data_IF_844139707146
#
_entry.id   IF_844139707146
#
_cell.length_a   1.000
_cell.length_b   1.000
_cell.length_c   1.000
_cell.angle_alpha   90.00
_cell.angle_beta   90.00
_cell.angle_gamma   90.00
#
_symmetry.space_group_name_H-M   'P 1'
#
loop_
_entity.id
_entity.type
_entity.pdbx_description
1 polymer ?
#
# COMPACT_ATOMS: atom_id res chain seq x y z
N UNK A 1 5.00 -8.91 11.52
CA UNK A 1 5.68 -7.88 10.81
C UNK A 1 7.13 -8.49 10.53
N UNK A 2 7.55 -8.93 12.12
CA UNK A 2 8.68 -8.84 12.14
C UNK A 2 9.50 -10.16 11.15
N UNK A 3 8.29 -11.28 10.90
CA UNK A 3 8.65 -12.69 9.35
C UNK A 3 8.74 -12.14 8.16
N UNK A 4 8.59 -10.69 7.86
CA UNK A 4 8.09 -10.01 6.63
C UNK A 4 9.44 -9.62 5.98
N UNK A 5 10.38 -9.17 6.87
CA UNK A 5 11.55 -8.65 6.39
C UNK A 5 11.26 -7.54 5.80
N UNK A 6 10.60 -6.62 6.34
CA UNK A 6 9.97 -4.92 6.13
C UNK A 6 11.48 -4.14 6.25
N UNK A 7 11.49 -3.66 5.54
CA UNK A 7 12.38 -2.60 5.20
C UNK A 7 11.84 -0.80 6.11
N UNK A 8 11.96 -0.66 7.67
CA UNK A 8 11.22 -0.05 8.50
C UNK A 8 12.23 1.43 8.00
N UNK A 9 11.61 2.97 7.60
CA UNK A 9 11.47 3.56 7.21
C UNK A 9 11.06 5.20 7.82
N UNK A 10 12.45 5.48 8.56
CA UNK A 10 12.12 7.01 9.43
C UNK A 10 11.29 8.25 8.76
N UNK A 11 11.36 7.68 7.37
CA UNK A 11 10.86 9.31 6.67
C UNK A 11 11.66 10.18 6.70
N UNK A 12 13.30 9.78 6.82
CA UNK A 12 14.39 10.92 6.96
C UNK A 12 15.43 9.85 5.71
N UNK A 13 15.71 10.70 4.55
CA UNK A 13 16.53 10.32 3.57
C UNK A 13 17.98 10.21 4.32
N UNK A 14 18.49 10.72 5.24
CA UNK A 14 20.09 10.98 5.76
C UNK A 14 20.03 9.33 6.61
N UNK A 15 18.92 9.01 7.27
CA UNK A 15 19.27 7.96 8.07
C UNK A 15 18.57 6.66 7.12
N UNK A 16 17.54 7.07 5.96
CA UNK A 16 16.87 5.69 5.64
C UNK A 16 17.59 5.34 4.51
N UNK A 17 18.13 5.97 3.93
CA UNK A 17 19.67 5.49 2.54
C UNK A 17 20.03 4.25 3.10
N UNK A 18 20.78 4.67 4.34
CA UNK A 18 22.09 3.50 4.63
C UNK A 18 21.27 2.30 4.70
N UNK A 19 19.88 2.45 5.54
CA UNK A 19 19.03 0.56 5.81
C UNK A 19 18.12 0.59 4.56
N UNK A 20 17.66 1.39 3.78
CA UNK A 20 17.29 0.93 2.38
C UNK A 20 17.87 -0.38 1.53
N UNK A 21 19.77 0.58 1.79
CA UNK A 21 20.74 -0.14 0.97
C UNK A 21 21.06 -1.26 1.72
N UNK A 22 21.36 -1.17 2.63
CA UNK A 22 21.70 -2.35 3.75
C UNK A 22 20.08 -3.61 3.81
N UNK A 23 19.11 -3.52 3.55
CA UNK A 23 17.96 -4.45 3.32
C UNK A 23 18.01 -4.45 2.13
N UNK A 24 18.01 -3.96 1.08
CA UNK A 24 18.34 -4.36 -0.83
C UNK A 24 19.30 -5.41 -0.89
N UNK A 25 20.56 -5.15 0.01
CA UNK A 25 21.68 -5.98 -0.49
C UNK A 25 21.41 -6.94 -0.25
N UNK A 26 20.70 -7.41 1.26
CA UNK A 26 20.06 -8.84 1.78
C UNK A 26 19.55 -9.40 1.01
N UNK A 27 18.96 -8.79 -0.23
CA UNK A 27 17.74 -9.12 -1.09
C UNK A 27 18.57 -10.38 -2.17
N UNK A 28 20.12 -9.63 -2.41
CA UNK A 28 20.90 -10.36 -3.41
C UNK A 28 20.72 -11.52 -3.28
N UNK A 29 21.36 -12.14 -2.17
CA UNK A 29 21.72 -13.66 -1.68
C UNK A 29 20.31 -14.34 -1.20
N UNK A 30 19.25 -14.11 -0.90
CA UNK A 30 18.41 -14.04 -0.32
C UNK A 30 17.77 -15.76 -1.35
N UNK A 31 17.55 -17.04 -0.47
CA UNK A 31 17.55 -18.14 -1.67
C UNK A 31 16.40 -18.58 -1.48
N UNK A 32 15.26 -17.99 -1.93
CA UNK A 32 14.72 -18.11 -2.98
C UNK A 32 13.92 -16.57 -3.39
N UNK A 33 12.85 -17.20 -4.52
CA UNK A 33 12.23 -15.73 -4.99
C UNK A 33 11.68 -15.12 -4.19
N UNK A 34 11.23 -13.98 -4.74
CA UNK A 34 11.00 -12.53 -3.55
C UNK A 34 10.00 -11.95 -4.39
N UNK A 35 9.22 -10.81 -3.58
CA UNK A 35 8.66 -9.88 -4.26
C UNK A 35 9.17 -8.77 -3.22
N UNK A 36 9.37 -7.72 -3.81
CA UNK A 36 9.49 -6.21 -3.12
C UNK A 36 8.30 -5.31 -3.58
N UNK A 37 7.37 -4.66 -2.77
CA UNK A 37 6.81 -3.87 -2.58
C UNK A 37 6.85 -2.88 -2.43
N UNK A 38 6.92 -1.69 -3.43
CA UNK A 38 6.83 0.09 -3.19
C UNK A 38 6.01 0.92 -3.56
N UNK A 39 5.62 1.42 -2.31
CA UNK A 39 4.74 2.61 -1.97
C UNK A 39 5.39 3.88 -2.69
N UNK A 40 5.33 4.47 -3.91
CA UNK A 40 6.12 5.65 -4.06
C UNK A 40 5.53 6.92 -3.91
N UNK A 41 4.24 6.64 -3.28
CA UNK A 41 3.39 7.99 -2.91
C UNK A 41 4.17 8.44 -1.13
N UNK A 42 4.80 6.79 -0.96
CA UNK A 42 4.92 7.56 0.72
C UNK A 42 3.56 7.74 1.63
N UNK A 43 2.99 7.46 1.30
CA UNK A 43 1.29 8.03 2.40
C UNK A 43 -0.02 7.16 1.98
N UNK A 44 -1.03 6.92 2.50
CA UNK A 44 -1.98 6.57 2.08
C UNK A 44 -3.01 7.31 1.71
N UNK A 45 -3.70 7.36 0.30
CA UNK A 45 -4.47 8.32 -0.51
C UNK A 45 -5.59 8.69 0.54
N UNK A 46 -5.80 10.02 0.31
CA UNK A 46 -6.67 10.49 0.99
C UNK A 46 -7.38 11.68 0.29
N UNK A 47 -8.62 12.03 0.20
CA UNK A 47 -8.84 13.61 -0.24
C UNK A 47 -8.44 14.56 -0.19
N UNK A 48 -8.42 14.62 1.11
CA UNK A 48 -7.10 16.01 1.80
C UNK A 48 -5.83 15.86 1.30
N UNK A 49 -5.55 14.72 1.74
CA UNK A 49 -4.13 14.53 0.49
C UNK A 49 -3.95 14.81 -1.21
N UNK A 50 -4.93 14.22 -1.51
CA UNK A 50 -5.02 14.97 -2.88
C UNK A 50 -5.32 16.80 -3.24
N UNK A 51 -5.73 17.33 -2.31
CA UNK A 51 -5.98 18.74 -2.26
C UNK A 51 -4.59 19.03 -2.64
N UNK A 52 -4.16 18.59 -1.12
CA UNK A 52 -2.86 19.16 -0.75
C UNK A 52 -1.67 18.80 -1.79
N UNK A 53 -1.69 17.50 -2.83
CA UNK A 53 -0.77 17.27 -3.94
C UNK A 53 -1.32 18.32 -4.88
N UNK A 54 -2.55 18.44 -5.32
CA UNK A 54 -2.45 19.45 -6.35
C UNK A 54 -2.19 21.05 -6.06
N UNK A 55 -2.70 21.51 -4.65
CA UNK A 55 -1.82 22.71 -4.57
C UNK A 55 -0.35 22.79 -4.99
N UNK A 56 0.34 21.86 -4.17
CA UNK A 56 1.63 21.69 -4.26
C UNK A 56 2.22 21.72 -6.06
N UNK A 57 1.69 20.73 -6.76
CA UNK A 57 1.55 20.90 -7.97
C UNK A 57 1.51 22.29 -8.68
N UNK A 58 0.38 22.82 -8.55
CA UNK A 58 -0.12 24.16 -9.19
C UNK A 58 1.60 25.04 -8.70
N UNK A 59 1.66 25.28 -7.65
CA UNK A 59 2.57 25.91 -7.30
C UNK A 59 4.15 25.25 -7.58
N UNK A 60 4.30 24.52 -8.55
CA UNK A 60 5.67 23.57 -8.90
C UNK A 60 5.52 23.85 -10.24
N UNK A 61 4.04 24.17 -10.97
CA UNK A 61 4.41 23.82 -12.41
C UNK A 61 4.05 22.42 -12.82
N UNK A 62 3.82 21.72 -11.70
CA UNK A 62 3.79 20.21 -12.08
C UNK A 62 2.30 19.76 -12.52
N UNK A 63 2.09 18.81 -13.37
CA UNK A 63 0.86 18.18 -13.73
C UNK A 63 0.16 18.18 -12.35
N UNK A 64 -1.14 18.21 -12.25
CA UNK A 64 -1.86 18.00 -11.35
C UNK A 64 -2.93 17.10 -11.37
N UNK A 65 -2.27 16.55 -10.43
CA UNK A 65 -3.12 14.85 -10.36
C UNK A 65 -4.07 15.36 -9.88
N UNK A 66 -5.62 14.16 -10.57
CA UNK A 66 -6.81 14.07 -10.20
C UNK A 66 -7.06 12.90 -9.25
N UNK A 67 -6.25 11.60 -9.25
CA UNK A 67 -7.02 10.52 -8.84
C UNK A 67 -5.64 9.56 -8.17
N UNK A 68 -4.53 9.82 -8.41
CA UNK A 68 -3.26 9.75 -7.57
C UNK A 68 -2.65 10.81 -6.69
N UNK A 69 -1.51 10.31 -5.43
CA UNK A 69 -0.32 11.27 -5.15
C UNK A 69 0.85 11.29 -6.15
N UNK A 70 1.40 12.69 -5.80
CA UNK A 70 2.36 12.61 -6.56
C UNK A 70 3.84 12.25 -5.69
N UNK A 71 4.29 11.03 -6.62
CA UNK A 71 5.76 9.92 -6.59
C UNK A 71 6.69 11.02 -5.17
N UNK A 72 7.41 10.32 -4.58
CA UNK A 72 8.17 10.41 -3.98
C UNK A 72 9.37 9.37 -4.27
N UNK A 73 10.22 9.84 -5.07
CA UNK A 73 11.02 9.13 -6.16
C UNK A 73 12.22 8.38 -5.31
N UNK A 74 13.15 9.20 -4.56
CA UNK A 74 14.05 8.87 -3.97
C UNK A 74 14.12 7.55 -3.13
N UNK A 75 13.18 6.75 -2.99
CA UNK A 75 13.62 5.70 -2.49
C UNK A 75 13.31 4.40 -3.75
N UNK A 76 12.52 5.00 -4.70
CA UNK A 76 12.22 3.95 -5.96
C UNK A 76 13.68 4.15 -6.69
N UNK A 77 13.69 4.97 -6.92
CA UNK A 77 15.38 5.57 -7.56
C UNK A 77 16.66 4.96 -6.79
N UNK A 78 16.84 4.66 -5.75
CA UNK A 78 18.01 3.98 -4.97
C UNK A 78 16.97 2.69 -5.18
N UNK A 79 16.15 2.09 -4.60
CA UNK A 79 15.91 0.55 -5.40
C UNK A 79 15.79 0.04 -6.33
N UNK A 80 15.97 0.93 -7.30
CA UNK A 80 16.46 0.79 -8.67
C UNK A 80 17.96 0.83 -8.88
N UNK A 81 18.35 1.74 -8.35
CA UNK A 81 20.08 2.01 -8.69
C UNK A 81 20.86 0.44 -8.29
N UNK A 82 20.44 -0.20 -6.58
CA UNK A 82 21.21 -1.21 -6.12
C UNK A 82 20.24 -2.47 -6.71
N UNK A 83 19.39 -2.71 -6.91
CA UNK A 83 18.63 -3.76 -7.17
C UNK A 83 18.92 -4.55 -8.94
N UNK A 84 18.82 -2.98 -9.84
CA UNK A 84 19.45 -3.29 -11.09
C UNK A 84 20.08 -4.34 -11.94
N UNK A 85 21.35 -5.16 -10.88
CA UNK A 85 21.72 -6.39 -11.51
C UNK A 85 21.16 -7.58 -11.13
N UNK A 86 20.07 -7.38 -10.15
CA UNK A 86 19.82 -9.00 -10.11
C UNK A 86 18.04 -9.33 -9.82
N UNK A 87 17.27 -8.20 -9.94
CA UNK A 87 16.29 -7.93 -10.16
C UNK A 87 15.84 -7.91 -11.87
N UNK A 88 15.17 -8.89 -12.13
CA UNK A 88 14.71 -8.58 -13.99
C UNK A 88 13.79 -7.81 -14.04
N UNK A 89 13.00 -7.58 -13.37
CA UNK A 89 11.37 -6.51 -13.62
C UNK A 89 11.04 -6.32 -12.98
N UNK A 90 10.13 -5.02 -13.02
CA UNK A 90 9.30 -4.23 -12.45
C UNK A 90 7.48 -4.45 -12.36
N UNK A 91 7.01 -4.77 -11.88
CA UNK A 91 5.35 -5.23 -11.95
C UNK A 91 4.76 -3.51 -11.61
N UNK A 92 4.59 -2.82 -12.31
CA UNK A 92 3.67 -1.61 -12.20
C UNK A 92 2.39 -2.17 -12.21
N UNK A 93 1.54 -1.78 -11.18
CA UNK A 93 0.37 -2.42 -10.28
C UNK A 93 -0.24 -0.86 -9.87
N UNK A 94 -1.64 -0.77 -10.69
CA UNK A 94 -2.74 -0.18 -10.97
C UNK A 94 -4.34 -0.48 -10.39
N UNK A 95 -4.84 -0.35 -9.08
CA UNK A 95 -5.76 -0.70 -8.38
C UNK A 95 -7.07 0.62 -8.39
N UNK A 96 -8.27 -0.32 -9.02
CA UNK A 96 -9.50 0.65 -8.80
C UNK A 96 -10.73 -0.29 -8.18
N UNK A 97 -11.20 0.45 -7.78
CA UNK A 97 -12.65 -0.20 -7.00
C UNK A 97 -13.73 0.46 -8.33
N UNK A 98 -14.76 -0.52 -8.84
CA UNK A 98 -15.32 -0.31 -9.86
C UNK A 98 -16.28 0.34 -8.36
N UNK A 99 -17.39 1.57 -9.05
CA UNK A 99 -18.43 2.21 -8.55
C UNK A 99 -19.85 1.32 -8.06
N UNK A 100 -19.87 0.14 -8.67
CA UNK A 100 -20.81 -0.72 -8.51
C UNK A 100 -20.64 -1.29 -7.28
N UNK A 101 -18.91 -1.81 -6.91
CA UNK A 101 -18.45 -2.37 -5.61
C UNK A 101 -18.05 -1.84 -4.82
N UNK A 102 -18.51 -2.01 -2.97
CA UNK A 102 -18.46 -1.31 -2.09
C UNK A 102 -16.90 -1.51 -2.01
N UNK A 103 -16.20 -0.79 -1.31
CA UNK A 103 -14.35 -0.84 -0.91
C UNK A 103 -14.10 -1.29 0.21
N UNK A 104 -13.11 -2.30 -0.25
CA UNK A 104 -12.79 -3.60 0.30
C UNK A 104 -12.00 -2.83 2.22
N UNK A 105 -13.07 -3.38 3.05
CA UNK A 105 -12.71 -3.13 4.51
C UNK A 105 -12.36 -4.21 4.92
N UNK A 106 -11.38 -4.01 6.25
CA UNK A 106 -11.63 -5.47 7.85
C UNK A 106 -12.45 -5.74 8.04
N UNK A 107 -13.65 -4.86 8.20
CA UNK A 107 -14.78 -4.70 8.91
C UNK A 107 -15.28 -6.41 7.81
N UNK A 108 -15.38 -5.74 6.40
CA UNK A 108 -16.03 -6.38 5.25
C UNK A 108 -15.37 -7.97 5.32
N UNK A 109 -14.04 -8.11 5.21
CA UNK A 109 -13.58 -8.96 5.12
C UNK A 109 -13.91 -10.29 6.33
N UNK A 110 -13.86 -9.36 7.63
CA UNK A 110 -14.14 -10.57 8.87
C UNK A 110 -15.74 -10.90 8.22
N UNK A 111 -16.79 -10.12 7.67
CA UNK A 111 -18.06 -10.58 7.58
C UNK A 111 -18.17 -11.44 6.23
N UNK A 112 -17.32 -11.33 5.89
CA UNK A 112 -17.66 -12.71 4.43
C UNK A 112 -17.70 -12.16 3.21
N UNK A 113 -18.25 -10.63 3.34
CA UNK A 113 -18.56 -9.74 2.49
C UNK A 113 -17.66 -9.48 1.14
N UNK A 114 -18.12 -9.93 0.21
CA UNK A 114 -17.14 -9.57 -1.02
C UNK A 114 -16.98 -8.55 -1.14
N UNK A 115 -16.12 -8.00 -2.36
CA UNK A 115 -15.67 -6.70 -2.78
C UNK A 115 -14.84 -6.90 -4.21
N UNK A 116 -15.11 -6.21 -5.09
CA UNK A 116 -14.66 -6.95 -6.34
C UNK A 116 -13.56 -5.57 -6.74
N UNK A 117 -12.42 -5.94 -7.25
CA UNK A 117 -11.14 -4.69 -7.30
C UNK A 117 -10.81 -5.18 -9.07
N UNK A 118 -10.41 -4.12 -9.74
CA UNK A 118 -9.83 -4.08 -11.20
C UNK A 118 -8.41 -4.02 -10.43
N UNK A 119 -7.36 -4.57 -11.11
CA UNK A 119 -6.19 -4.37 -10.72
C UNK A 119 -5.55 -4.63 -12.65
N UNK A 120 -4.83 -3.53 -12.90
CA UNK A 120 -4.12 -2.86 -14.49
C UNK A 120 -2.65 -3.43 -14.03
N UNK A 121 -2.11 -4.81 -14.25
CA UNK A 121 -0.50 -5.33 -14.38
C UNK A 121 0.12 -4.55 -15.28
N UNK A 122 1.18 -4.04 -15.11
CA UNK A 122 2.02 -3.97 -16.69
C UNK A 122 3.90 -4.14 -16.50
N UNK A 123 4.02 -5.83 -17.24
CA UNK A 123 5.54 -5.76 -16.57
C UNK A 123 6.11 -4.77 -17.94
N UNK A 124 7.56 -4.17 -16.76
CA UNK A 124 8.71 -3.56 -16.95
C UNK A 124 9.87 -4.27 -17.25
N UNK A 125 10.82 -4.25 -18.14
CA UNK A 125 11.54 -4.93 -17.62
C UNK A 125 12.77 -4.12 -17.46
N UNK A 126 14.04 -4.54 -16.28
CA UNK A 126 15.23 -3.43 -15.38
C UNK A 126 15.75 -3.02 -16.62
N UNK A 127 15.96 -3.82 -17.91
CA UNK A 127 16.72 -2.85 -18.61
C UNK A 127 16.70 -1.92 -19.53
N UNK A 128 15.04 -1.82 -19.59
CA UNK A 128 14.53 -0.71 -20.06
C UNK A 128 14.77 0.20 -19.73
N UNK A 129 14.62 0.18 -18.41
CA UNK A 129 15.01 1.97 -17.41
C UNK A 129 15.95 2.39 -17.80
N UNK A 130 15.70 4.35 -17.71
CA UNK A 130 17.01 5.03 -17.62
C UNK A 130 18.26 5.09 -17.24
N UNK A 131 19.37 5.11 -17.36
CA UNK A 131 20.49 4.75 -16.22
C UNK A 131 20.74 5.55 -15.59
N UNK A 132 20.86 6.86 -15.32
CA UNK A 132 20.60 7.53 -14.54
C UNK A 132 19.56 8.22 -13.74
N UNK A 133 20.00 8.43 -12.31
CA UNK A 133 18.92 8.43 -11.43
C UNK A 133 17.80 9.63 -11.74
N UNK A 134 18.82 10.73 -12.25
CA UNK A 134 17.15 11.56 -12.62
C UNK A 134 16.64 11.12 -13.22
N UNK A 135 16.50 10.06 -14.85
CA UNK A 135 16.10 10.05 -15.57
C UNK A 135 15.14 8.88 -14.79
N UNK A 136 15.76 8.06 -13.79
CA UNK A 136 14.90 6.92 -12.93
C UNK A 136 13.56 8.01 -12.36
N UNK A 137 13.96 8.59 -11.95
CA UNK A 137 13.04 9.55 -10.89
C UNK A 137 11.96 10.25 -12.12
N UNK A 138 12.73 10.91 -13.12
CA UNK A 138 11.73 11.40 -14.73
C UNK A 138 10.75 10.16 -14.58
N UNK A 139 11.12 9.37 -15.17
CA UNK A 139 10.64 7.65 -15.26
C UNK A 139 9.50 7.92 -14.40
N UNK A 140 9.83 7.50 -13.08
CA UNK A 140 8.40 7.20 -12.19
C UNK A 140 7.44 8.18 -12.08
N UNK A 141 7.51 9.87 -12.32
CA UNK A 141 6.88 10.62 -12.57
C UNK A 141 6.23 10.68 -13.54
N UNK A 142 6.32 10.13 -14.51
CA UNK A 142 5.62 9.98 -15.58
C UNK A 142 4.83 8.71 -15.62
N UNK A 143 5.45 7.54 -14.95
CA UNK A 143 4.23 6.28 -15.03
C UNK A 143 3.14 6.83 -14.04
N UNK A 144 3.47 7.80 -12.83
CA UNK A 144 1.85 8.70 -12.32
C UNK A 144 1.28 9.05 -13.06
N UNK A 145 1.79 9.72 -14.24
CA UNK A 145 1.17 10.40 -15.04
C UNK A 145 0.26 9.72 -15.62
N UNK A 146 0.79 8.54 -16.27
CA UNK A 146 0.09 7.54 -16.96
C UNK A 146 -1.03 6.71 -16.04
N UNK A 147 -0.80 6.36 -15.01
CA UNK A 147 -1.70 6.02 -13.98
C UNK A 147 -2.72 6.73 -13.75
N UNK A 148 -2.59 8.34 -13.50
CA UNK A 148 -3.52 9.22 -13.52
C UNK A 148 -4.80 9.18 -14.57
N UNK A 149 -4.32 9.27 -15.56
CA UNK A 149 -4.98 9.20 -17.29
C UNK A 149 -6.16 7.66 -16.41
N UNK A 150 -5.01 6.89 -16.41
CA UNK A 150 -5.54 5.23 -16.58
C UNK A 150 -6.61 5.40 -15.23
N UNK A 151 -6.93 6.15 -14.48
CA UNK A 151 -7.86 5.80 -13.67
C UNK A 151 -8.93 6.98 -13.98
N UNK A 152 -8.62 8.11 -14.55
CA UNK A 152 -9.83 8.44 -15.37
C UNK A 152 -10.39 8.01 -16.06
N UNK A 153 -10.05 7.07 -17.13
CA UNK A 153 -10.90 5.98 -17.95
C UNK A 153 -11.38 4.95 -17.26
N UNK A 154 -10.63 4.49 -16.39
CA UNK A 154 -11.47 3.17 -15.31
C UNK A 154 -12.68 3.75 -14.49
N UNK A 155 -12.79 5.40 -13.96
CA UNK A 155 -13.81 6.21 -13.58
C UNK A 155 -15.48 6.37 -14.43
N UNK A 156 -14.41 6.00 -15.75
CA UNK A 156 -15.65 6.82 -16.91
C UNK A 156 -16.28 5.94 -17.50
N UNK A 157 -15.50 4.31 -17.85
CA UNK A 157 -15.36 3.09 -18.05
C UNK A 157 -15.87 2.42 -17.67
N UNK A 158 -15.51 2.55 -16.02
CA UNK A 158 -15.33 0.84 -15.20
C UNK A 158 -14.22 -0.28 -15.60
N UNK A 159 -13.37 0.13 -17.27
CA UNK A 159 -12.36 -1.06 -17.42
C UNK A 159 -11.81 -0.11 -17.75
N UNK A 160 -10.57 -0.96 -17.16
CA UNK A 160 -8.73 -0.42 -17.96
C UNK A 160 -8.45 0.12 -19.17
N UNK A 161 -8.99 -1.25 -20.02
CA UNK A 161 -8.72 -1.27 -21.54
C UNK A 161 -9.82 -2.05 -21.83
N UNK A 162 -9.65 -2.34 -23.52
CA UNK A 162 -10.83 -3.08 -24.31
C UNK A 162 -10.22 -4.80 -24.29
N UNK A 163 -8.88 -4.64 -23.70
CA UNK A 163 -8.97 -6.00 -23.39
C UNK A 163 -10.07 -7.05 -21.78
N UNK A 164 -10.10 -7.87 -22.64
CA UNK A 164 -11.31 -9.08 -21.82
C UNK A 164 -10.51 -9.23 -20.20
N UNK A 165 -11.19 -8.95 -19.23
CA UNK A 165 -10.94 -9.25 -17.70
C UNK A 165 -9.97 -10.42 -17.84
N UNK A 166 -9.19 -10.51 -16.81
CA UNK A 166 -8.87 -11.78 -16.48
C UNK A 166 -9.20 -12.09 -15.54
N UNK A 167 -10.15 -13.25 -15.09
CA UNK A 167 -10.54 -13.68 -13.56
C UNK A 167 -9.45 -14.92 -13.55
N UNK A 168 -9.04 -14.27 -12.31
CA UNK A 168 -8.14 -15.27 -11.26
C UNK A 168 -8.61 -16.41 -11.45
N UNK A 169 -10.17 -15.87 -10.56
CA UNK A 169 -10.72 -17.05 -9.86
C UNK A 169 -10.40 -17.82 -8.47
N UNK A 170 -10.96 -18.41 -7.77
CA UNK A 170 -11.01 -18.81 -6.73
C UNK A 170 -9.63 -19.93 -6.81
N UNK A 171 -8.71 -20.41 -6.47
CA UNK A 171 -7.59 -21.88 -6.22
C UNK A 171 -8.12 -22.41 -5.37
N UNK A 172 -8.73 -23.41 -5.22
CA UNK A 172 -9.08 -24.49 -4.50
C UNK A 172 -7.67 -25.26 -3.58
N UNK A 173 -6.92 -25.07 -4.28
CA UNK A 173 -5.83 -25.15 -3.35
C UNK A 173 -5.20 -24.11 -1.89
N UNK A 174 -5.92 -22.86 -1.88
CA UNK A 174 -6.03 -21.91 -1.00
C UNK A 174 -6.92 -22.72 0.39
N UNK A 175 -8.44 -22.89 -0.86
CA UNK A 175 -9.75 -23.30 0.00
C UNK A 175 -9.33 -24.81 1.19
N UNK A 176 -8.12 -25.59 0.54
CA UNK A 176 -7.62 -26.37 1.03
C UNK A 176 -6.42 -26.34 2.50
N UNK A 177 -6.00 -26.15 2.13
CA UNK A 177 -5.24 -25.28 2.98
C UNK A 177 -5.93 -24.52 4.05
N UNK A 178 -6.90 -23.26 3.43
CA UNK A 178 -7.24 -23.10 5.34
C UNK A 178 -8.24 -23.73 5.40
N UNK A 179 -9.27 -24.55 4.99
CA UNK A 179 -9.87 -25.69 5.72
C UNK A 179 -8.66 -26.53 6.47
N UNK A 180 -7.67 -27.04 6.09
CA UNK A 180 -7.19 -28.21 7.10
C UNK A 180 -6.35 -27.01 8.15
N UNK A 181 -5.96 -26.34 8.61
CA UNK A 181 -5.82 -24.88 9.32
C UNK A 181 -6.76 -25.17 10.23
N UNK A 182 -8.31 -24.79 9.90
CA UNK A 182 -9.04 -24.57 10.42
C UNK A 182 -9.49 -25.57 11.15
N UNK A 183 -9.50 -26.64 10.55
CA UNK A 183 -9.63 -28.58 11.41
C UNK A 183 -8.51 -28.17 12.34
N UNK A 184 -7.48 -27.50 12.33
CA UNK A 184 -6.24 -28.45 12.83
C UNK A 184 -6.34 -27.54 14.35
N UNK A 185 -6.72 -26.23 13.91
CA UNK A 185 -7.14 -25.19 15.12
C UNK A 185 -7.74 -25.65 15.57
N UNK A 186 -8.98 -26.10 15.40
CA UNK A 186 -10.53 -26.59 15.86
C UNK A 186 -10.44 -27.53 16.84
N UNK A 187 -9.34 -28.79 16.11
CA UNK A 187 -9.00 -29.80 17.36
C UNK A 187 -8.52 -29.66 18.30
N UNK A 188 -7.18 -28.76 18.21
CA UNK A 188 -6.72 -28.37 19.03
C UNK A 188 -7.61 -27.28 20.46
N UNK A 189 -8.36 -27.01 19.94
CA UNK A 189 -9.36 -26.02 20.77
C UNK A 189 -10.29 -27.19 21.51
N UNK A 190 -10.63 -28.02 20.91
CA UNK A 190 -11.45 -28.64 21.35
C UNK A 190 -10.79 -29.67 22.13
N UNK A 191 -9.50 -30.27 22.36
CA UNK A 191 -8.66 -30.85 23.35
C UNK A 191 -8.28 -30.22 24.11
N UNK A 192 -7.85 -28.66 24.55
CA UNK A 192 -7.61 -27.83 25.56
C UNK A 192 -8.86 -27.34 26.29
N UNK A 193 -10.16 -27.16 25.68
CA UNK A 193 -11.77 -27.07 26.59
C UNK A 193 -12.17 -28.80 27.47
N UNK A 194 -11.45 -29.66 26.68
CA UNK A 194 -12.00 -31.16 27.40
C UNK A 194 -11.02 -30.98 28.41
N UNK A 195 -9.14 -30.60 27.95
CA UNK A 195 -8.34 -30.71 28.96
C UNK A 195 -8.49 -29.50 30.35
N UNK A 196 -8.93 -28.71 30.26
CA UNK A 196 -9.22 -27.38 31.15
C UNK A 196 -10.05 -27.45 32.00
N UNK A 197 -11.24 -28.23 31.38
CA UNK A 197 -12.69 -27.90 31.97
C UNK A 197 -13.03 -26.61 32.09
N UNK A 198 -12.04 -25.90 31.43
CA UNK A 198 -12.47 -24.09 31.55
C UNK A 198 -14.11 -23.39 31.64
N UNK A 199 -14.98 -24.47 30.81
CA UNK A 199 -16.20 -23.86 30.64
C UNK A 199 -17.40 -25.38 31.91
N UNK A 200 -16.97 -25.67 32.55
CA UNK A 200 -17.32 -26.63 33.48
C UNK A 200 -17.44 -25.55 34.81
N UNK A 201 -16.59 -24.69 35.17
CA UNK A 201 -16.76 -23.85 36.19
C UNK A 201 -17.27 -22.55 35.97
N UNK A 202 -18.34 -21.84 37.17
CA UNK A 202 -18.34 -20.35 36.85
C UNK A 202 -17.54 -19.38 36.87
N UNK A 203 -16.24 -19.56 37.47
CA UNK A 203 -15.31 -18.83 37.64
C UNK A 203 -14.36 -18.99 36.01
N UNK A 204 -13.94 -20.29 35.33
CA UNK A 204 -13.68 -20.56 33.75
C UNK A 204 -14.34 -19.87 32.74
N UNK A 205 -15.91 -19.66 33.21
CA UNK A 205 -16.82 -19.31 31.80
C UNK A 205 -16.22 -17.66 32.20
N UNK A 206 -16.41 -17.06 33.56
CA UNK A 206 -15.88 -15.79 33.88
C UNK A 206 -14.77 -15.48 33.34
N UNK A 207 -13.68 -16.03 33.44
CA UNK A 207 -12.65 -15.81 32.89
C UNK A 207 -12.25 -15.66 31.34
N UNK A 208 -12.80 -16.69 30.74
CA UNK A 208 -13.73 -16.61 29.06
C UNK A 208 -13.91 -15.97 28.72
N UNK A 209 -15.17 -15.45 28.93
CA UNK A 209 -15.88 -14.22 28.95
C UNK A 209 -15.18 -12.67 28.67
N UNK A 210 -14.19 -12.44 29.84
CA UNK A 210 -13.40 -11.66 30.12
C UNK A 210 -12.07 -11.68 28.78
N UNK A 211 -11.81 -12.50 28.87
CA UNK A 211 -10.72 -12.79 27.89
C UNK A 211 -11.35 -12.41 26.71
N UNK A 212 -12.52 -12.58 25.75
CA UNK A 212 -13.17 -12.83 24.87
C UNK A 212 -13.45 -11.07 24.99
N UNK A 213 -14.06 -10.31 25.47
CA UNK A 213 -14.17 -9.25 26.05
C UNK A 213 -12.86 -8.49 25.40
N UNK A 214 -11.82 -7.95 25.90
CA UNK A 214 -10.72 -8.41 25.70
C UNK A 214 -10.30 -8.32 23.99
N UNK A 215 -10.16 -9.52 23.89
CA UNK A 215 -9.99 -9.75 22.28
C UNK A 215 -10.83 -8.66 21.22
N UNK A 216 -11.61 -8.59 21.90
CA UNK A 216 -12.94 -8.05 20.93
C UNK A 216 -12.52 -6.73 21.12
N UNK A 217 -12.30 -5.74 22.18
CA UNK A 217 -12.12 -4.64 22.31
C UNK A 217 -10.80 -4.41 21.23
N UNK A 218 -9.78 -5.19 21.68
CA UNK A 218 -8.84 -5.15 20.49
C UNK A 218 -8.53 -4.82 19.02
N UNK A 219 -9.63 -5.78 19.09
CA UNK A 219 -9.54 -6.27 17.61
C UNK A 219 -10.34 -5.02 17.55
N UNK A 220 -11.31 -4.37 17.70
CA UNK A 220 -12.19 -2.93 17.44
C UNK A 220 -11.08 -1.61 17.08
N UNK A 221 -10.35 -1.79 17.98
CA UNK A 221 -9.10 -0.88 18.29
C UNK A 221 -7.86 -0.93 16.95
N UNK A 222 -7.61 -1.93 16.39
CA UNK A 222 -7.13 -2.55 15.62
C UNK A 222 -7.32 -1.94 14.42
N UNK A 223 -9.12 -2.15 14.28
CA UNK A 223 -9.84 -1.98 12.88
C UNK A 223 -9.72 -0.57 12.71
N UNK A 224 -10.19 0.74 14.19
CA UNK A 224 -10.44 1.42 13.73
C UNK A 224 -9.12 2.17 13.43
N UNK A 225 -7.33 1.80 14.11
CA UNK A 225 -6.57 2.06 13.60
C UNK A 225 -5.70 1.91 11.90
N UNK A 226 -6.40 0.82 11.18
CA UNK A 226 -6.40 0.43 9.64
C UNK A 226 -7.24 1.34 8.77
N UNK A 227 -8.35 2.23 9.30
CA UNK A 227 -8.69 2.99 8.63
C UNK A 227 -7.74 4.08 7.93
N UNK A 228 -8.13 4.13 6.75
CA UNK A 228 -7.05 5.39 5.88
C UNK A 228 -7.21 6.86 6.38
N UNK A 229 -8.38 7.22 6.83
CA UNK A 229 -8.75 8.56 7.34
C UNK A 229 -8.39 8.79 8.69
N UNK A 230 -7.50 8.21 9.36
CA UNK A 230 -6.89 8.33 10.34
C UNK A 230 -5.48 8.54 10.20
N UNK A 231 -5.00 8.63 9.15
CA UNK A 231 -3.58 8.61 8.67
C UNK A 231 -2.54 9.80 8.87
N UNK A 232 -1.68 10.00 9.20
CA UNK A 232 -1.10 11.57 9.64
C UNK A 232 -1.29 12.09 8.73
N UNK A 233 -1.82 13.37 8.79
CA UNK A 233 -2.39 14.78 7.90
C UNK A 233 -0.96 15.37 7.07
N UNK A 234 -1.24 15.80 5.59
CA UNK A 234 -0.16 16.38 4.71
C UNK A 234 0.42 17.15 5.63
N UNK A 235 1.58 17.43 5.96
CA UNK A 235 2.39 18.59 6.74
C UNK A 235 2.11 19.64 5.16
N UNK A 236 1.26 20.47 4.90
CA UNK A 236 1.21 21.75 4.47
C UNK A 236 2.81 22.06 4.49
N UNK A 237 3.56 22.56 3.02
CA UNK A 237 4.82 23.26 2.92
C UNK A 237 4.62 24.71 2.54
N UNK A 238 4.59 25.30 3.69
CA UNK A 238 5.16 27.02 3.67
C UNK A 238 5.05 27.41 2.24
N UNK A 239 3.93 28.64 2.14
CA UNK A 239 4.35 29.18 1.08
C UNK A 239 4.80 30.01 0.79
N UNK A 240 5.81 29.96 -0.38
CA UNK A 240 6.78 30.96 -0.60
C UNK A 240 6.32 32.01 -0.55
N UNK A 241 7.11 33.08 0.36
CA UNK A 241 6.21 34.59 0.58
C UNK A 241 6.59 35.47 -1.03
N UNK A 242 5.39 35.63 -1.28
CA UNK A 242 5.14 37.04 -2.43
C UNK A 242 6.21 38.05 -2.45
N UNK A 243 7.49 38.15 -2.52
CA UNK A 243 7.83 39.25 -2.99
C UNK A 243 7.35 40.61 -3.66
N UNK A 244 6.22 41.60 -2.95
CA UNK A 244 6.11 42.56 -3.22
C UNK A 244 7.18 43.15 -3.65
N UNK A 245 8.37 43.44 -4.39
CA UNK A 245 8.65 44.52 -5.02
C UNK A 245 7.90 45.20 -6.31
N UNK A 246 6.96 45.67 -6.29
CA UNK A 246 6.31 47.01 -6.84
C UNK A 246 7.34 48.11 -6.95
N UNK A 247 8.06 48.49 -7.58
CA UNK A 247 9.05 49.57 -8.14
C UNK A 247 8.59 50.76 -8.59
N UNK A 248 8.50 51.59 -7.11
CA UNK A 248 7.33 52.75 -7.41
C UNK A 248 9.09 53.58 -7.81
N UNK A 249 9.15 53.67 -8.93
CA UNK A 249 10.23 55.01 -10.01
C UNK A 249 9.26 55.42 -11.39
N UNK A 250 8.93 56.57 -11.11
CA UNK A 250 9.12 57.42 -12.26
C UNK A 250 8.23 57.71 -13.26
N UNK A 251 6.41 58.42 -13.17
CA UNK A 251 6.70 59.69 -14.10
C UNK A 251 5.75 60.56 -12.92
#
# INVERSE_FOLDING_TARGET
MWFSEYLFLERSWAKDENTLKAGIQRLKDFPRPFWLALFVEGTRFTQAKLLAAQEYATSQGLPVPRNVLIPRTKGFVSAVSHMRSFVPAIYDMTVAIPKSSPSPTMLRLFKGQSSVVHVHVKRRLMKELPETDEAVAQWCKDLFVEKDKLLDKHIAEDTFSDQPLQDIGRPIKSLLVVASWACLVAYGAYNFLQWSSLLSSWKGIALSAVGLAIVTILMQIMILFSQSERSTPAKVAPGKPKNNSESSEAR
#
